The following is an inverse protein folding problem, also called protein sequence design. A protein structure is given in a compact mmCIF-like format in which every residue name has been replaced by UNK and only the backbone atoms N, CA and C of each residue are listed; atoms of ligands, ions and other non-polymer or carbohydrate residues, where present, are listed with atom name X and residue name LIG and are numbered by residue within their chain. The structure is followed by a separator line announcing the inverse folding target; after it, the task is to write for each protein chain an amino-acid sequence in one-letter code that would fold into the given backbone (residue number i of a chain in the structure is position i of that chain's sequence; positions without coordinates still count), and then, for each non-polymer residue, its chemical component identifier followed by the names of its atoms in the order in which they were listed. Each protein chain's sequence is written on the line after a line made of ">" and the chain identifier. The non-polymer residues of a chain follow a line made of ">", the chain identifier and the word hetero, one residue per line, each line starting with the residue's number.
data_IF_842424574924
#
_entry.id   IF_842424574924
#
_cell.length_a   1.000
_cell.length_b   1.000
_cell.length_c   1.000
_cell.angle_alpha   90.00
_cell.angle_beta   90.00
_cell.angle_gamma   90.00
#
_symmetry.space_group_name_H-M   'P 1'
#
loop_
_entity.id
_entity.type
_entity.pdbx_description
1 polymer ?
#
# COMPACT_ATOMS: atom_id res chain seq x y z
N UNK A 1 69.50 -33.56 62.79
CA UNK A 1 70.61 -33.72 61.57
C UNK A 1 70.46 -32.84 60.57
N UNK A 2 71.10 -32.10 60.34
CA UNK A 2 71.12 -30.94 59.46
C UNK A 2 71.79 -31.41 57.83
N UNK A 3 71.60 -30.81 56.71
CA UNK A 3 72.37 -30.09 55.68
C UNK A 3 71.09 -29.59 54.40
N UNK A 4 71.45 -28.84 53.90
CA UNK A 4 72.19 -27.33 53.65
C UNK A 4 71.92 -26.52 52.30
N UNK A 5 71.96 -25.65 51.92
CA UNK A 5 71.81 -24.85 51.27
C UNK A 5 72.67 -25.18 49.86
N UNK A 6 71.84 -24.99 48.63
CA UNK A 6 72.44 -24.25 47.67
C UNK A 6 71.76 -23.32 46.69
N UNK A 7 71.85 -21.62 46.84
CA UNK A 7 71.10 -21.10 46.00
C UNK A 7 71.78 -20.71 44.77
N UNK A 8 70.72 -21.21 43.89
CA UNK A 8 70.93 -20.23 42.45
C UNK A 8 69.76 -19.74 42.09
N UNK A 9 70.38 -18.68 41.87
CA UNK A 9 69.27 -17.55 41.01
C UNK A 9 69.27 -17.64 39.45
N UNK A 10 68.44 -17.93 39.08
CA UNK A 10 67.65 -18.08 37.64
C UNK A 10 66.83 -16.67 37.29
N UNK A 11 67.83 -15.55 36.81
CA UNK A 11 67.42 -14.38 36.31
C UNK A 11 66.07 -14.76 34.67
N UNK A 12 64.35 -15.35 35.02
CA UNK A 12 63.74 -14.90 34.03
C UNK A 12 63.21 -13.71 33.76
N UNK A 13 63.97 -13.65 32.39
CA UNK A 13 63.24 -12.72 31.84
C UNK A 13 61.55 -12.43 31.38
N UNK A 14 60.82 -11.89 31.83
CA UNK A 14 59.30 -12.36 31.98
C UNK A 14 59.47 -11.18 30.37
N UNK A 15 59.48 -11.44 29.14
CA UNK A 15 59.05 -11.51 28.21
C UNK A 15 57.54 -11.14 27.92
N UNK A 16 57.03 -9.97 28.00
CA UNK A 16 55.53 -10.03 27.51
C UNK A 16 55.89 -9.69 26.29
N UNK A 17 54.64 -11.03 25.69
CA UNK A 17 54.45 -11.00 24.50
C UNK A 17 52.90 -10.62 24.61
N UNK A 18 52.79 -8.89 24.82
CA UNK A 18 51.70 -8.37 24.51
C UNK A 18 50.25 -9.46 23.10
N UNK A 19 50.09 -10.53 23.16
CA UNK A 19 49.36 -10.84 22.49
C UNK A 19 48.12 -10.23 22.50
N UNK A 20 47.82 -8.86 21.30
CA UNK A 20 46.46 -8.38 20.97
C UNK A 20 45.55 -9.05 20.75
N UNK A 21 45.12 -10.31 20.93
CA UNK A 21 43.44 -10.68 20.21
C UNK A 21 42.09 -9.74 20.69
N UNK A 22 42.83 -8.56 19.69
CA UNK A 22 41.82 -7.96 18.80
C UNK A 22 40.98 -9.05 18.37
N UNK A 23 39.74 -9.62 18.62
CA UNK A 23 39.07 -10.27 17.51
C UNK A 23 38.06 -9.65 16.73
N UNK A 24 38.76 -8.67 15.81
CA UNK A 24 37.97 -7.89 15.30
C UNK A 24 37.45 -9.41 14.25
N UNK A 25 36.15 -9.46 14.92
CA UNK A 25 35.32 -9.96 13.75
C UNK A 25 35.15 -9.12 12.07
N UNK A 26 35.88 -9.36 11.28
CA UNK A 26 35.80 -9.00 10.58
C UNK A 26 34.99 -9.56 9.13
N UNK A 27 33.59 -9.00 9.30
CA UNK A 27 32.64 -9.54 8.54
C UNK A 27 32.94 -9.27 7.26
N UNK A 28 33.99 -10.17 6.60
CA UNK A 28 34.22 -10.09 5.48
C UNK A 28 32.78 -9.87 4.63
N UNK A 29 32.82 -8.53 4.25
CA UNK A 29 31.54 -8.11 3.21
C UNK A 29 32.11 -8.93 1.82
N UNK A 30 31.71 -9.96 1.25
CA UNK A 30 31.86 -10.20 0.68
C UNK A 30 31.46 -9.44 -1.01
N UNK A 31 32.94 -8.90 -1.95
CA UNK A 31 32.60 -7.98 -2.82
C UNK A 31 32.07 -8.29 -3.65
N UNK A 32 30.75 -8.86 -3.44
CA UNK A 32 30.41 -9.72 -5.17
C UNK A 32 28.73 -10.58 -5.12
N UNK A 33 28.24 -9.56 -3.76
CA UNK A 33 26.73 -10.04 -3.60
C UNK A 33 26.08 -8.70 -3.35
N UNK A 34 26.14 -7.78 -4.12
CA UNK A 34 24.81 -6.92 -4.18
C UNK A 34 23.86 -7.42 -3.95
N UNK A 35 22.67 -7.48 -3.39
CA UNK A 35 21.40 -7.92 -2.80
C UNK A 35 20.73 -7.73 -4.27
N UNK A 36 19.62 -8.53 -4.53
CA UNK A 36 18.71 -8.27 -6.18
C UNK A 36 17.74 -6.78 -5.40
N UNK A 37 17.92 -6.54 -3.84
CA UNK A 37 17.47 -5.66 -3.72
C UNK A 37 18.45 -4.12 -3.90
N UNK A 38 19.80 -4.07 -3.63
CA UNK A 38 20.42 -3.22 -3.47
C UNK A 38 20.60 -2.62 -5.17
N UNK A 39 20.54 -3.73 -6.07
CA UNK A 39 20.06 -3.92 -7.57
C UNK A 39 19.09 -3.00 -8.10
N UNK A 40 17.94 -3.58 -7.71
CA UNK A 40 16.25 -2.99 -7.54
C UNK A 40 16.51 -1.48 -7.83
N UNK A 41 17.15 -1.17 -6.13
CA UNK A 41 17.41 0.25 -5.74
C UNK A 41 18.08 0.87 -5.94
N UNK A 42 19.42 0.52 -6.69
CA UNK A 42 20.45 0.68 -7.75
C UNK A 42 19.73 1.28 -9.13
N UNK A 43 18.81 0.10 -9.88
CA UNK A 43 18.23 0.45 -10.98
C UNK A 43 17.62 1.84 -10.84
N UNK A 44 16.53 1.76 -9.49
CA UNK A 44 15.27 2.73 -9.55
C UNK A 44 15.42 4.41 -9.01
N UNK A 45 16.77 4.21 -8.13
CA UNK A 45 17.16 5.55 -8.03
C UNK A 45 17.99 6.07 -9.40
N UNK A 46 18.99 5.54 -10.07
CA UNK A 46 19.13 5.54 -11.59
C UNK A 46 18.07 6.43 -12.48
N UNK A 47 17.44 5.05 -12.60
CA UNK A 47 15.90 5.78 -13.28
C UNK A 47 15.21 6.88 -12.99
N UNK A 48 14.91 7.17 -11.60
CA UNK A 48 14.69 8.30 -11.12
C UNK A 48 15.59 9.72 -11.38
N UNK A 49 17.16 9.50 -11.30
CA UNK A 49 17.76 10.43 -11.62
C UNK A 49 17.79 10.96 -12.65
N UNK A 50 17.94 9.72 -13.51
CA UNK A 50 18.03 9.61 -15.41
C UNK A 50 16.58 11.11 -15.58
N UNK A 51 15.38 10.45 -15.18
CA UNK A 51 14.08 10.86 -15.71
C UNK A 51 13.55 12.44 -14.80
N UNK A 52 14.54 12.51 -13.89
CA UNK A 52 14.06 14.22 -13.25
C UNK A 52 15.32 15.09 -14.02
N UNK A 53 16.78 14.41 -14.43
CA UNK A 53 17.19 15.21 -15.59
C UNK A 53 16.52 15.50 -17.06
N UNK A 54 16.03 13.84 -17.65
CA UNK A 54 15.56 14.55 -18.91
C UNK A 54 14.25 15.46 -18.89
N UNK A 55 13.37 15.40 -17.70
CA UNK A 55 12.25 16.20 -17.33
C UNK A 55 12.88 18.30 -17.36
N UNK A 56 14.61 18.39 -16.38
CA UNK A 56 14.53 19.36 -16.44
C UNK A 56 15.01 19.88 -17.94
N UNK A 57 15.23 19.05 -18.62
CA UNK A 57 15.61 19.31 -20.50
C UNK A 57 14.42 18.66 -21.23
N UNK A 58 13.93 20.10 -21.28
CA UNK A 58 12.48 20.79 -21.90
C UNK A 58 12.32 20.10 -23.45
N UNK A 59 12.53 18.81 -23.71
CA UNK A 59 12.36 17.71 -24.89
C UNK A 59 11.93 16.61 -24.75
N UNK A 60 10.77 16.14 -23.82
CA UNK A 60 9.96 15.14 -23.89
C UNK A 60 8.60 15.11 -24.43
N UNK A 61 8.76 14.23 -25.50
CA UNK A 61 7.40 13.83 -26.05
C UNK A 61 6.76 13.20 -25.20
N UNK A 62 5.66 13.85 -25.42
CA UNK A 62 4.29 12.63 -24.76
C UNK A 62 4.40 11.75 -24.11
N UNK A 63 5.12 11.40 -22.91
CA UNK A 63 5.25 10.09 -21.92
C UNK A 63 4.20 9.30 -21.42
N UNK A 64 2.85 9.74 -22.02
CA UNK A 64 1.61 9.31 -21.43
C UNK A 64 1.42 8.14 -22.65
N UNK A 65 0.54 6.85 -22.47
CA UNK A 65 0.07 5.67 -23.20
C UNK A 65 -0.61 6.81 -24.50
N UNK A 66 -0.47 5.62 -25.04
CA UNK A 66 -1.30 6.32 -26.31
C UNK A 66 -3.02 6.05 -26.17
N UNK A 67 -3.46 5.11 -26.16
CA UNK A 67 -4.59 4.96 -25.42
C UNK A 67 -5.45 5.79 -24.75
N UNK A 68 -4.40 6.26 -23.51
CA UNK A 68 -4.81 6.97 -22.64
C UNK A 68 -5.06 8.51 -23.41
N UNK A 69 -4.33 8.75 -24.35
CA UNK A 69 -3.90 10.36 -24.50
C UNK A 69 -5.77 10.17 -25.75
N UNK A 70 -5.43 9.01 -26.82
CA UNK A 70 -7.06 8.67 -27.54
C UNK A 70 -8.34 9.23 -26.81
N UNK A 71 -8.46 8.20 -25.64
CA UNK A 71 -9.56 8.07 -24.73
C UNK A 71 -10.05 9.42 -24.02
N UNK A 72 -8.72 10.86 -23.37
CA UNK A 72 -9.07 12.00 -23.16
C UNK A 72 -9.16 12.98 -24.13
N UNK A 73 -9.18 12.92 -25.57
CA UNK A 73 -9.43 13.72 -26.61
C UNK A 73 -10.98 13.88 -26.75
N UNK A 74 -11.45 12.90 -26.56
CA UNK A 74 -13.47 12.93 -26.42
C UNK A 74 -13.96 12.53 -25.39
N UNK A 75 -13.97 12.92 -24.37
CA UNK A 75 -14.56 12.75 -22.96
C UNK A 75 -16.16 12.72 -23.40
N UNK A 76 -16.60 11.76 -22.40
CA UNK A 76 -18.00 11.63 -22.63
C UNK A 76 -18.56 12.08 -21.02
N UNK A 77 -20.02 12.96 -20.52
CA UNK A 77 -20.16 12.76 -19.48
C UNK A 77 -21.42 12.12 -19.18
N UNK A 78 -21.81 11.39 -18.05
CA UNK A 78 -23.48 10.67 -17.88
C UNK A 78 -23.13 11.42 -16.39
N UNK A 79 -24.76 11.65 -16.12
CA UNK A 79 -25.38 11.87 -14.78
C UNK A 79 -25.85 11.12 -14.20
N UNK A 80 -25.40 10.70 -13.29
CA UNK A 80 -26.29 9.90 -12.38
C UNK A 80 -26.81 10.65 -11.15
N UNK A 81 -28.33 10.47 -10.85
CA UNK A 81 -29.27 11.25 -9.95
C UNK A 81 -30.16 10.13 -9.24
N UNK A 82 -29.99 9.78 -8.48
CA UNK A 82 -31.24 9.33 -7.74
C UNK A 82 -32.78 9.64 -7.71
N UNK A 83 -32.92 10.90 -7.71
CA UNK A 83 -33.99 11.38 -7.57
C UNK A 83 -34.66 11.59 -8.90
N UNK A 84 -33.52 11.45 -9.71
CA UNK A 84 -34.04 11.19 -11.62
C UNK A 84 -33.93 13.03 -12.33
N UNK A 85 -33.30 13.51 -11.72
CA UNK A 85 -32.45 14.60 -12.37
C UNK A 85 -31.47 14.22 -13.50
N UNK A 86 -31.00 13.29 -13.32
CA UNK A 86 -29.96 13.06 -14.25
C UNK A 86 -30.18 11.95 -15.36
N UNK A 87 -29.09 11.32 -16.06
CA UNK A 87 -29.33 10.54 -17.49
C UNK A 87 -29.86 9.06 -17.24
N UNK A 88 -29.45 9.26 -15.31
CA UNK A 88 -29.71 7.64 -15.34
C UNK A 88 -30.11 7.39 -13.40
N UNK A 89 -30.56 6.96 -12.85
CA UNK A 89 -31.11 6.27 -11.36
C UNK A 89 -30.10 6.39 -10.33
N UNK A 90 -29.28 5.08 -11.30
CA UNK A 90 -28.17 4.16 -11.15
C UNK A 90 -26.90 3.95 -11.34
N UNK A 91 -25.72 3.86 -10.40
CA UNK A 91 -24.52 3.79 -11.41
C UNK A 91 -24.23 2.29 -12.29
N UNK A 92 -24.82 1.19 -12.01
CA UNK A 92 -25.46 0.31 -12.98
C UNK A 92 -25.91 0.47 -14.14
N UNK A 93 -27.23 1.37 -13.97
CA UNK A 93 -27.82 1.81 -15.30
C UNK A 93 -26.79 2.53 -16.13
N UNK A 94 -25.94 3.39 -15.78
CA UNK A 94 -25.34 4.05 -16.24
C UNK A 94 -24.04 3.08 -16.86
N UNK A 95 -23.60 2.68 -16.51
CA UNK A 95 -22.45 1.35 -16.30
C UNK A 95 -23.09 0.55 -17.92
N UNK A 96 -24.03 0.17 -18.02
CA UNK A 96 -24.75 -0.57 -18.66
C UNK A 96 -25.15 0.04 -20.75
N UNK A 97 -24.99 1.54 -19.79
CA UNK A 97 -25.15 1.89 -21.21
C UNK A 97 -24.16 2.52 -21.98
N UNK A 98 -22.61 2.14 -21.31
CA UNK A 98 -21.51 2.37 -22.22
C UNK A 98 -21.29 0.98 -22.87
N UNK A 99 -20.30 1.18 -24.31
CA UNK A 99 -20.56 -0.17 -25.06
C UNK A 99 -19.15 -0.85 -24.47
N UNK A 100 -19.38 -2.26 -24.52
CA UNK A 100 -17.80 -2.94 -24.24
C UNK A 100 -16.93 -2.51 -25.16
N UNK A 101 -15.72 -3.20 -24.58
CA UNK A 101 -14.25 -2.29 -25.58
C UNK A 101 -14.51 -0.79 -25.41
N UNK A 102 -14.48 -0.20 -24.82
CA UNK A 102 -14.92 1.37 -24.36
C UNK A 102 -13.14 1.73 -24.71
N UNK A 103 -13.19 2.72 -25.58
CA UNK A 103 -11.94 3.61 -25.85
C UNK A 103 -11.88 4.77 -25.74
N UNK A 104 -12.66 5.96 -25.36
CA UNK A 104 -13.27 7.16 -24.64
C UNK A 104 -12.96 7.28 -23.20
N UNK A 105 -12.73 8.37 -22.40
CA UNK A 105 -12.94 8.60 -21.50
C UNK A 105 -14.26 8.80 -21.03
N UNK A 106 -14.83 7.81 -19.99
CA UNK A 106 -16.48 8.32 -19.75
C UNK A 106 -16.57 8.77 -18.25
N UNK A 107 -16.93 9.73 -17.79
CA UNK A 107 -17.24 10.38 -16.66
C UNK A 107 -18.58 10.29 -16.15
N UNK A 108 -19.00 9.22 -15.34
CA UNK A 108 -20.09 8.98 -14.71
C UNK A 108 -20.18 10.57 -13.46
N UNK A 109 -20.33 11.50 -13.23
CA UNK A 109 -21.02 12.82 -12.57
C UNK A 109 -22.49 11.82 -11.79
N UNK A 110 -21.59 11.27 -10.69
CA UNK A 110 -22.37 10.79 -9.14
C UNK A 110 -23.24 12.04 -8.61
N UNK A 111 -24.06 12.24 -8.43
CA UNK A 111 -25.33 13.28 -7.43
C UNK A 111 -24.94 13.18 -6.02
N UNK A 112 -24.57 13.69 -5.15
CA UNK A 112 -25.35 13.80 -3.51
C UNK A 112 -25.88 12.37 -3.30
N UNK A 113 -25.94 11.16 -2.81
CA UNK A 113 -26.72 10.54 -2.11
C UNK A 113 -26.30 9.10 -2.11
N UNK A 114 -27.15 8.06 -1.48
CA UNK A 114 -26.27 6.96 -0.99
C UNK A 114 -27.12 5.84 -2.00
N UNK A 115 -25.72 5.22 -2.90
CA UNK A 115 -25.96 4.17 -3.94
C UNK A 115 -25.79 2.27 -3.15
N UNK A 116 -27.03 2.27 -2.96
CA UNK A 116 -26.56 0.61 -2.22
C UNK A 116 -27.07 0.13 -3.75
N UNK A 117 -25.65 -0.32 -3.93
CA UNK A 117 -25.39 -1.24 -5.31
C UNK A 117 -24.44 -1.51 -5.19
N UNK A 118 -23.98 -2.64 -5.62
CA UNK A 118 -22.93 -4.06 -6.12
C UNK A 118 -22.27 -3.49 -7.60
N UNK A 119 -21.32 -3.00 -7.82
CA UNK A 119 -20.78 -2.31 -8.44
C UNK A 119 -19.73 -2.99 -9.44
N UNK A 120 -19.76 -3.87 -10.58
CA UNK A 120 -18.21 -4.40 -10.92
C UNK A 120 -18.16 -3.75 -12.67
N UNK A 121 -16.93 -3.18 -12.58
CA UNK A 121 -16.76 -2.50 -13.84
C UNK A 121 -15.40 -3.83 -14.58
N UNK A 122 -15.90 -3.88 -15.48
CA UNK A 122 -15.11 -5.52 -16.51
C UNK A 122 -13.72 -4.92 -16.88
N UNK A 123 -12.95 -5.44 -16.85
CA UNK A 123 -11.77 -5.17 -17.79
C UNK A 123 -12.04 -4.70 -19.38
N UNK A 124 -13.11 -4.80 -19.81
CA UNK A 124 -13.36 -4.33 -21.26
C UNK A 124 -13.99 -2.75 -21.43
N UNK A 125 -14.31 -2.62 -20.38
CA UNK A 125 -14.05 -1.57 -20.09
C UNK A 125 -13.62 0.01 -18.88
N UNK A 126 -12.08 0.00 -20.24
CA UNK A 126 -11.04 1.20 -19.73
C UNK A 126 -11.75 2.39 -19.65
N UNK A 127 -11.03 3.80 -19.00
CA UNK A 127 -11.41 4.82 -18.74
C UNK A 127 -12.72 5.14 -18.24
N UNK A 128 -12.71 4.64 -16.93
CA UNK A 128 -14.09 4.93 -16.17
C UNK A 128 -13.99 5.86 -15.64
N UNK A 129 -14.58 7.20 -15.31
CA UNK A 129 -14.36 8.17 -14.07
C UNK A 129 -15.66 8.08 -13.09
N UNK A 130 -15.56 7.59 -11.59
CA UNK A 130 -16.47 8.26 -11.09
C UNK A 130 -16.59 9.55 -10.81
N UNK A 131 -17.61 10.58 -10.44
CA UNK A 131 -16.67 11.66 -10.08
C UNK A 131 -18.38 12.24 -9.22
N UNK A 132 -17.96 12.56 -7.78
CA UNK A 132 -18.73 13.28 -7.09
C UNK A 132 -18.45 14.59 -6.72
N UNK A 133 -19.79 15.31 -5.97
CA UNK A 133 -19.48 16.62 -5.57
C UNK A 133 -18.27 16.64 -4.48
N UNK A 134 -17.74 17.71 -4.12
CA UNK A 134 -15.97 17.83 -3.41
C UNK A 134 -17.41 17.92 -2.30
N UNK A 135 -17.90 18.77 -1.85
CA UNK A 135 -18.88 19.50 -0.44
C UNK A 135 -20.18 18.44 -0.16
N UNK A 136 -20.69 17.48 -1.38
CA UNK A 136 -21.02 16.14 -0.68
C UNK A 136 -20.98 14.87 -1.57
N UNK A 137 -19.75 14.34 -1.19
CA UNK A 137 -19.66 13.21 -1.98
C UNK A 137 -20.84 12.27 -1.28
N UNK A 138 -21.08 11.53 -3.12
CA UNK A 138 -22.02 10.72 -2.75
C UNK A 138 -21.62 8.81 -2.02
N UNK A 139 -22.24 8.61 -1.67
CA UNK A 139 -21.51 7.12 -0.80
C UNK A 139 -22.12 5.85 -1.74
N UNK A 140 -21.32 4.91 -2.15
CA UNK A 140 -21.61 3.82 -2.46
C UNK A 140 -21.54 3.02 -1.70
N UNK A 141 -22.26 2.05 -0.70
CA UNK A 141 -22.83 1.15 -0.24
C UNK A 141 -22.78 -0.10 -0.32
N UNK A 142 -22.65 -0.81 0.31
CA UNK A 142 -22.90 -2.96 0.55
C UNK A 142 -22.72 -3.36 1.75
N UNK A 143 -22.87 -4.60 1.56
CA UNK A 143 -23.00 -5.34 3.25
C UNK A 143 -22.09 -7.09 3.15
N UNK A 144 -21.89 -7.13 2.03
CA UNK A 144 -21.24 -8.63 1.26
C UNK A 144 -20.06 -8.75 2.59
N UNK A 145 -19.89 -10.00 3.10
CA UNK A 145 -18.68 -10.72 3.62
C UNK A 145 -18.49 -11.63 2.61
N UNK A 146 -17.27 -12.25 3.12
CA UNK A 146 -16.85 -13.69 2.45
C UNK A 146 -17.64 -14.88 2.56
N UNK A 147 -18.60 -15.07 3.42
CA UNK A 147 -19.57 -15.80 3.62
C UNK A 147 -20.59 -16.00 2.88
N UNK A 148 -21.02 -14.55 2.56
CA UNK A 148 -22.42 -14.11 1.84
C UNK A 148 -22.66 -15.05 0.83
N UNK A 149 -23.93 -15.62 0.44
CA UNK A 149 -23.97 -16.54 -0.30
C UNK A 149 -24.02 -15.71 -2.18
N UNK A 150 -23.44 -16.70 -2.80
CA UNK A 150 -23.46 -15.92 -4.29
C UNK A 150 -24.86 -16.47 -4.66
N UNK A 151 -25.19 -16.10 -5.97
CA UNK A 151 -26.68 -16.44 -6.79
C UNK A 151 -26.42 -18.43 -7.33
N UNK A 152 -25.09 -18.59 -7.11
CA UNK A 152 -25.03 -20.42 -6.97
C UNK A 152 -25.01 -20.75 -5.75
N UNK A 153 -25.39 -19.97 -4.76
CA UNK A 153 -25.56 -20.93 -3.33
C UNK A 153 -23.89 -20.80 -2.68
N UNK A 154 -22.66 -20.67 -3.17
CA UNK A 154 -21.80 -20.74 -3.35
C UNK A 154 -20.96 -19.09 -2.36
N UNK A 155 -20.15 -19.15 -1.06
CA UNK A 155 -19.56 -18.44 -0.26
C UNK A 155 -18.88 -17.39 -1.44
N UNK A 156 -18.79 -16.13 -1.46
CA UNK A 156 -18.66 -15.36 -2.30
C UNK A 156 -16.95 -14.88 -2.07
N UNK A 157 -16.55 -15.53 -1.30
CA UNK A 157 -15.00 -15.22 -0.44
C UNK A 157 -14.73 -13.79 -0.54
N UNK A 158 -13.54 -13.42 0.17
CA UNK A 158 -13.17 -12.45 0.51
C UNK A 158 -13.25 -11.44 -1.27
N UNK A 159 -12.44 -12.05 -2.47
CA UNK A 159 -12.26 -11.72 -3.64
C UNK A 159 -13.85 -11.08 -4.08
N UNK A 160 -15.08 -11.74 -3.98
CA UNK A 160 -16.31 -11.21 -4.44
C UNK A 160 -17.48 -10.51 -3.71
N UNK A 161 -16.43 -10.43 -2.20
CA UNK A 161 -17.33 -9.44 -1.41
C UNK A 161 -17.25 -7.93 -1.37
N UNK A 162 -16.47 -7.77 -2.42
CA UNK A 162 -16.27 -5.96 -3.05
C UNK A 162 -17.51 -5.38 -3.32
N UNK A 163 -17.75 -4.19 -3.05
CA UNK A 163 -18.84 -3.73 -3.20
C UNK A 163 -18.71 -2.61 -4.30
N UNK A 164 -17.76 -2.18 -4.63
CA UNK A 164 -17.44 -1.96 -5.94
C UNK A 164 -16.05 -2.49 -6.63
N UNK A 165 -15.67 -3.24 -7.19
CA UNK A 165 -15.26 -4.31 -7.85
C UNK A 165 -14.57 -3.66 -9.43
N UNK A 166 -13.60 -2.99 -9.72
CA UNK A 166 -12.39 -2.27 -10.28
C UNK A 166 -11.73 -3.19 -11.18
N UNK A 167 -12.16 -4.26 -12.17
CA UNK A 167 -11.44 -4.49 -12.81
C UNK A 167 -10.68 -4.08 -14.40
N UNK A 168 -11.19 -2.64 -14.54
CA UNK A 168 -10.97 -2.03 -15.49
C UNK A 168 -9.94 -1.28 -15.48
N UNK A 169 -8.84 -1.05 -16.29
CA UNK A 169 -7.42 -0.07 -16.68
C UNK A 169 -7.84 1.11 -16.43
N UNK A 170 -6.78 2.36 -16.37
CA UNK A 170 -7.39 3.58 -15.93
C UNK A 170 -8.53 4.21 -15.48
N UNK A 171 -9.14 3.37 -14.31
CA UNK A 171 -10.13 3.94 -14.01
C UNK A 171 -9.78 5.27 -12.91
N UNK A 172 -10.83 6.30 -12.81
CA UNK A 172 -10.26 7.17 -11.85
C UNK A 172 -11.78 7.40 -11.15
N UNK A 173 -11.24 7.89 -9.82
CA UNK A 173 -12.85 8.00 -8.37
C UNK A 173 -12.11 9.52 -7.95
N UNK A 174 -12.74 10.47 -8.30
CA UNK A 174 -12.72 11.50 -7.28
C UNK A 174 -13.95 12.01 -6.72
N UNK A 175 -13.61 12.37 -5.29
CA UNK A 175 -14.32 12.98 -4.58
C UNK A 175 -16.00 11.50 -4.01
N UNK A 176 -15.49 10.19 -3.85
CA UNK A 176 -16.29 9.46 -3.39
C UNK A 176 -15.78 8.49 -2.25
N UNK A 177 -17.16 8.31 -2.08
CA UNK A 177 -17.25 7.51 -0.38
C UNK A 177 -17.29 5.86 -0.54
N UNK A 178 -16.88 5.20 -0.56
CA UNK A 178 -17.08 4.04 -0.74
C UNK A 178 -17.02 3.20 0.50
N UNK A 179 -18.30 1.93 0.85
CA UNK A 179 -18.62 2.04 2.30
C UNK A 179 -18.72 0.06 1.78
N UNK A 180 -18.14 -0.80 3.15
CA UNK A 180 -18.95 -1.59 3.36
C UNK A 180 -19.02 -1.60 4.72
N UNK A 181 -20.74 -2.07 4.98
CA UNK A 181 -21.15 -1.51 6.44
C UNK A 181 -21.28 -3.22 7.21
N UNK A 182 -20.72 -3.96 6.87
CA UNK A 182 -20.53 -5.22 8.13
C UNK A 182 -19.23 -4.72 9.46
N UNK A 183 -19.69 -4.98 10.04
CA UNK A 183 -19.12 -4.96 11.48
C UNK A 183 -18.18 -6.49 11.70
N UNK A 184 -16.96 -6.25 12.14
CA UNK A 184 -16.46 -7.20 12.12
C UNK A 184 -15.83 -7.75 14.03
N UNK A 185 -15.84 -8.66 14.52
CA UNK A 185 -15.25 -9.47 15.44
C UNK A 185 -13.70 -9.92 15.01
N UNK A 186 -12.87 -9.38 15.89
CA UNK A 186 -11.46 -9.87 15.38
C UNK A 186 -11.53 -11.47 15.75
N UNK A 187 -11.04 -12.14 14.98
CA UNK A 187 -10.73 -13.70 15.34
C UNK A 187 -11.69 -14.29 14.60
N UNK A 188 -12.91 -14.11 14.04
CA UNK A 188 -14.53 -14.79 13.11
C UNK A 188 -13.76 -15.10 12.08
N UNK A 189 -14.20 -16.08 11.84
CA UNK A 189 -14.10 -16.73 10.53
C UNK A 189 -15.60 -15.79 9.42
N UNK A 190 -14.74 -16.18 8.15
CA UNK A 190 -15.39 -15.84 6.98
C UNK A 190 -16.00 -14.02 7.05
N UNK A 191 -16.06 -13.10 7.80
CA UNK A 191 -16.02 -11.89 8.25
C UNK A 191 -15.34 -10.76 7.42
N UNK A 192 -14.98 -11.34 6.01
CA UNK A 192 -13.89 -10.00 5.23
C UNK A 192 -15.02 -9.68 4.82
N UNK A 193 -14.78 -8.26 3.95
CA UNK A 193 -15.83 -7.64 3.73
C UNK A 193 -15.53 -6.25 3.24
N UNK A 194 -15.18 -6.08 1.61
CA UNK A 194 -14.64 -5.78 1.10
C UNK A 194 -15.08 -4.20 0.80
N UNK A 195 -14.88 -2.65 0.83
CA UNK A 195 -15.50 -1.50 0.23
C UNK A 195 -15.43 -1.74 -1.22
N UNK A 196 -14.16 -2.11 -1.36
CA UNK A 196 -13.43 -1.49 -2.54
C UNK A 196 -12.27 -2.87 -3.36
N UNK A 197 -12.22 -3.47 -4.40
CA UNK A 197 -11.42 -4.34 -4.48
C UNK A 197 -10.94 -3.35 -6.21
N UNK A 198 -9.71 -3.86 -6.60
CA UNK A 198 -8.87 -2.56 -7.70
C UNK A 198 -8.20 -4.13 -8.13
N UNK A 199 -8.44 -4.41 -9.24
CA UNK A 199 -7.83 -5.41 -10.17
C UNK A 199 -6.77 -5.05 -11.49
N UNK A 200 -7.24 -3.72 -12.05
CA UNK A 200 -7.24 -2.85 -12.97
C UNK A 200 -5.90 -2.10 -12.93
N UNK A 201 -5.14 -2.13 -13.53
CA UNK A 201 -4.04 -1.58 -13.28
C UNK A 201 -3.88 0.18 -13.86
N UNK A 202 -3.36 1.02 -13.43
CA UNK A 202 -3.45 2.81 -13.73
C UNK A 202 -4.46 2.73 -13.50
N UNK A 203 -5.20 2.86 -12.30
CA UNK A 203 -5.96 3.60 -11.29
C UNK A 203 -5.78 4.56 -9.91
N UNK A 204 -6.58 5.79 -10.17
CA UNK A 204 -6.46 6.63 -9.39
C UNK A 204 -7.31 6.93 -8.49
N UNK A 205 -7.23 7.72 -7.25
CA UNK A 205 -8.33 7.57 -6.50
C UNK A 205 -7.98 8.81 -5.16
N UNK A 206 -8.45 10.26 -5.88
CA UNK A 206 -8.62 11.57 -5.30
C UNK A 206 -9.90 12.12 -4.53
N UNK A 207 -9.46 12.53 -3.30
CA UNK A 207 -10.48 13.12 -2.23
C UNK A 207 -11.46 11.89 -1.66
N UNK A 208 -11.16 10.66 -1.95
CA UNK A 208 -12.24 9.13 -2.21
C UNK A 208 -11.92 9.10 -0.46
N UNK A 209 -13.02 8.45 0.21
CA UNK A 209 -12.92 7.77 1.77
C UNK A 209 -13.97 6.24 1.20
N UNK A 210 -12.56 5.30 2.47
CA UNK A 210 -13.06 4.40 2.18
C UNK A 210 -12.76 3.59 3.77
N UNK A 211 -14.61 2.88 3.80
CA UNK A 211 -14.76 2.37 5.20
C UNK A 211 -15.44 1.19 5.09
N UNK A 212 -15.31 0.94 5.93
CA UNK A 212 -15.21 -0.94 6.44
C UNK A 212 -14.60 -1.44 7.77
N UNK A 213 -14.39 -2.80 8.20
CA UNK A 213 -13.77 -3.68 9.35
C UNK A 213 -12.54 -4.06 8.89
N UNK A 214 -12.79 -5.66 8.57
CA UNK A 214 -11.78 -6.19 7.80
C UNK A 214 -11.95 -6.16 6.82
N UNK A 215 -10.52 -6.37 6.00
CA UNK A 215 -10.26 -6.34 4.44
C UNK A 215 -10.63 -4.78 3.57
N UNK A 216 -10.96 -3.69 4.17
CA UNK A 216 -11.84 -2.44 3.24
C UNK A 216 -11.91 -2.42 2.17
N UNK A 217 -10.21 -2.22 1.74
CA UNK A 217 -9.33 -2.12 0.80
C UNK A 217 -8.50 -2.91 0.22
N UNK A 218 -9.06 -3.36 -1.35
CA UNK A 218 -8.35 -4.31 -1.71
C UNK A 218 -7.63 -4.31 -2.92
N UNK A 219 -6.69 -3.74 -3.00
CA UNK A 219 -5.47 -3.61 -3.47
C UNK A 219 -5.06 -4.35 -4.66
N UNK A 220 -5.56 -5.32 -5.20
CA UNK A 220 -4.90 -6.85 -5.27
C UNK A 220 -4.17 -6.82 -6.70
N UNK A 221 -4.03 -5.79 -7.32
CA UNK A 221 -2.82 -5.73 -8.33
C UNK A 221 -3.06 -4.74 -9.22
N UNK A 222 -1.50 -4.35 -9.15
CA UNK A 222 -1.74 -3.00 -11.07
C UNK A 222 -0.78 -2.17 -10.45
N UNK A 223 -0.96 -0.92 -11.21
CA UNK A 223 0.03 0.48 -10.34
C UNK A 223 -1.38 1.61 -10.11
N UNK A 224 -1.57 1.58 -8.71
CA UNK A 224 -2.29 2.67 -8.15
C UNK A 224 -1.67 3.56 -7.53
N UNK A 225 -2.56 4.81 -7.62
CA UNK A 225 -2.34 5.69 -6.66
C UNK A 225 -3.61 6.84 -5.96
N UNK A 226 -2.93 6.85 -5.16
CA UNK A 226 -4.14 7.54 -3.80
C UNK A 226 -3.79 8.51 -3.66
N UNK A 227 -4.36 9.75 -3.19
CA UNK A 227 -4.06 11.01 -3.23
C UNK A 227 -5.44 11.79 -2.34
N UNK A 228 -4.97 12.23 -0.86
CA UNK A 228 -5.94 13.25 -0.42
C UNK A 228 -7.33 11.54 0.04
N UNK A 229 -7.12 10.65 0.57
CA UNK A 229 -7.36 9.80 0.44
C UNK A 229 -7.94 9.66 2.21
N UNK A 230 -9.08 8.98 2.68
CA UNK A 230 -9.33 8.46 3.86
C UNK A 230 -9.19 7.09 3.67
N UNK A 231 -9.09 6.33 4.81
CA UNK A 231 -9.26 4.85 4.63
C UNK A 231 -9.56 4.85 6.35
N UNK A 232 -10.55 3.85 6.68
CA UNK A 232 -11.19 3.03 8.05
C UNK A 232 -10.85 1.98 7.97
N UNK A 233 -10.20 0.98 8.65
CA UNK A 233 -10.49 -0.37 9.25
C UNK A 233 -10.19 -0.66 10.56
N UNK A 234 -10.17 -2.39 10.29
CA UNK A 234 -9.87 -2.90 11.58
C UNK A 234 -8.67 -3.72 11.04
N UNK A 235 -8.55 -5.31 10.41
CA UNK A 235 -7.41 -5.98 9.98
C UNK A 235 -7.69 -6.25 8.92
N UNK A 236 -6.24 -6.28 8.49
CA UNK A 236 -5.87 -5.98 7.34
C UNK A 236 -6.45 -4.98 6.27
N UNK A 237 -6.75 -3.75 6.63
CA UNK A 237 -7.82 -2.82 5.65
C UNK A 237 -7.22 -2.51 4.61
N UNK A 238 -5.74 -2.42 4.63
CA UNK A 238 -5.15 -2.33 2.92
C UNK A 238 -4.63 -3.57 3.02
N UNK A 239 -5.02 -4.25 1.85
CA UNK A 239 -4.04 -5.90 1.54
C UNK A 239 -4.33 -6.04 -0.22
N UNK A 240 -3.46 -6.78 -0.38
CA UNK A 240 -3.00 -7.37 -1.77
C UNK A 240 -1.96 -7.36 -2.65
N UNK A 241 -1.44 -7.44 -3.82
CA UNK A 241 -0.13 -7.08 -4.26
C UNK A 241 0.08 -6.18 -5.23
N UNK A 242 -0.47 -5.09 -5.10
CA UNK A 242 -0.45 -3.76 -5.94
C UNK A 242 1.15 -2.95 -5.67
N UNK A 243 1.46 -2.13 -6.62
CA UNK A 243 2.33 -1.67 -6.49
C UNK A 243 1.61 0.16 -6.75
N UNK A 244 1.62 0.56 -5.33
CA UNK A 244 0.60 1.38 -5.11
C UNK A 244 1.43 2.33 -4.25
N UNK A 245 1.07 3.70 -4.79
CA UNK A 245 1.38 4.99 -3.62
C UNK A 245 -0.03 5.95 -2.92
N UNK A 246 0.15 5.70 -1.95
CA UNK A 246 -0.73 6.29 -1.14
C UNK A 246 -0.39 7.76 -0.84
N UNK A 247 -0.62 8.77 -0.77
CA UNK A 247 0.15 10.38 -0.43
C UNK A 247 -1.06 11.09 0.24
N UNK A 248 -0.51 11.64 0.86
CA UNK A 248 -1.76 12.63 1.40
C UNK A 248 -2.56 11.73 2.46
N UNK A 249 -2.70 10.70 2.52
CA UNK A 249 -3.80 9.80 2.64
C UNK A 249 -3.66 9.92 4.33
N UNK A 250 -5.02 9.84 4.97
CA UNK A 250 -5.59 9.59 6.74
C UNK A 250 -5.76 7.75 6.85
N UNK A 251 -5.31 7.38 7.72
CA UNK A 251 -5.01 6.13 7.76
C UNK A 251 -5.89 5.85 9.42
N UNK A 252 -7.48 5.78 9.28
CA UNK A 252 -8.22 5.37 10.15
C UNK A 252 -8.06 4.28 11.27
N UNK A 253 -7.39 3.85 12.33
CA UNK A 253 -7.78 1.97 12.46
C UNK A 253 -9.16 2.78 13.59
N UNK A 254 -9.78 1.59 13.18
CA UNK A 254 -11.38 0.77 14.61
C UNK A 254 -11.31 0.07 15.07
N UNK A 255 -9.97 -0.48 15.17
CA UNK A 255 -9.72 -1.70 15.91
C UNK A 255 -9.99 -2.34 17.20
N UNK A 256 -10.54 -3.19 17.63
CA UNK A 256 -10.86 -2.97 19.30
C UNK A 256 -9.83 -3.76 20.37
N UNK A 257 -9.16 -4.45 18.80
CA UNK A 257 -7.92 -5.54 19.41
C UNK A 257 -7.02 -5.53 18.97
N UNK A 258 -5.86 -5.77 18.87
CA UNK A 258 -4.68 -6.04 17.93
C UNK A 258 -4.83 -6.43 17.01
N UNK A 259 -4.39 -5.87 15.70
CA UNK A 259 -4.90 -5.54 14.43
C UNK A 259 -3.57 -5.27 13.41
N UNK A 260 -3.98 -5.02 11.92
CA UNK A 260 -2.97 -4.45 11.58
C UNK A 260 -3.35 -3.83 10.09
N UNK A 261 -2.60 -2.65 9.95
CA UNK A 261 -3.49 -1.53 8.75
C UNK A 261 -3.36 -2.35 7.53
N UNK A 262 -1.96 -3.00 7.46
CA UNK A 262 -1.60 -3.16 5.78
C UNK A 262 -1.20 -4.89 5.88
N UNK A 263 -1.50 -5.55 5.03
CA UNK A 263 -1.53 -6.63 4.41
C UNK A 263 -0.85 -7.62 3.44
N UNK A 264 0.18 -7.04 2.70
CA UNK A 264 0.87 -7.00 1.28
C UNK A 264 1.35 -8.60 0.90
N UNK A 265 1.05 -9.45 0.19
CA UNK A 265 1.10 -10.75 -0.65
C UNK A 265 1.91 -10.76 -1.52
N UNK A 266 3.17 -9.89 -1.52
CA UNK A 266 4.35 -9.46 -2.68
C UNK A 266 4.82 -11.09 -2.16
N UNK A 267 5.03 -12.02 -3.02
CA UNK A 267 5.27 -13.72 -3.33
C UNK A 267 6.82 -13.67 -3.82
N UNK A 268 7.41 -12.82 -4.11
CA UNK A 268 8.72 -13.07 -4.67
C UNK A 268 9.42 -11.60 -4.99
N UNK A 269 10.89 -12.43 -4.84
CA UNK A 269 12.08 -11.11 -4.99
C UNK A 269 12.12 -10.20 -6.46
N UNK A 270 11.45 -10.95 -7.66
CA UNK A 270 11.19 -10.44 -9.07
C UNK A 270 10.00 -9.17 -8.98
N UNK A 271 8.42 -9.07 -8.27
CA UNK A 271 7.80 -8.39 -8.48
C UNK A 271 7.83 -7.30 -7.82
N UNK A 272 7.76 -6.35 -8.76
CA UNK A 272 8.01 -4.91 -8.78
C UNK A 272 7.06 -4.20 -7.35
N UNK A 273 5.93 -5.33 -7.17
CA UNK A 273 4.90 -4.58 -6.41
C UNK A 273 5.12 -4.45 -4.61
N UNK A 274 4.37 -3.46 -4.05
CA UNK A 274 4.21 -2.74 -2.96
C UNK A 274 3.90 -1.36 -2.39
N UNK A 275 3.58 -1.87 -1.18
CA UNK A 275 2.61 0.11 -0.49
C UNK A 275 3.64 0.78 -0.05
N UNK A 276 3.64 1.93 -0.95
CA UNK A 276 4.37 3.33 -0.28
C UNK A 276 3.62 4.34 0.30
N UNK A 277 3.39 4.81 1.44
CA UNK A 277 2.75 5.48 1.95
C UNK A 277 3.65 7.14 1.99
N UNK A 278 3.59 8.03 1.91
CA UNK A 278 4.10 9.20 1.53
C UNK A 278 3.09 10.30 2.51
N UNK A 279 3.45 11.66 3.38
CA UNK A 279 2.93 12.66 3.47
C UNK A 279 1.48 12.43 4.44
N UNK A 280 1.74 10.90 5.04
CA UNK A 280 0.23 10.36 5.84
C UNK A 280 0.27 10.83 7.11
N UNK A 281 -1.12 10.16 6.93
CA UNK A 281 -1.12 10.33 8.98
C UNK A 281 -2.08 8.53 9.05
N UNK A 282 -1.48 8.40 10.34
CA UNK A 282 -1.71 7.17 10.91
C UNK A 282 -2.49 7.39 12.32
N UNK A 283 -3.96 7.27 12.41
CA UNK A 283 -4.42 7.53 13.82
C UNK A 283 -5.30 6.53 14.27
N UNK A 284 -6.24 6.17 15.22
CA UNK A 284 -7.51 5.28 15.66
C UNK A 284 -8.28 6.12 16.41
N UNK A 285 -9.37 5.96 16.61
CA UNK A 285 -10.47 5.81 17.38
C UNK A 285 -10.80 4.69 17.85
N UNK A 286 -10.31 3.54 17.23
CA UNK A 286 -10.51 2.17 17.97
C UNK A 286 -9.92 2.24 19.58
N UNK A 287 -10.07 1.04 20.70
CA UNK A 287 -9.60 0.63 21.21
C UNK A 287 -8.17 -0.41 21.63
N UNK A 288 -7.79 -0.48 20.52
CA UNK A 288 -6.78 -2.00 19.75
C UNK A 288 -5.75 -0.99 19.86
N UNK A 289 -4.42 -1.67 19.09
CA UNK A 289 -3.51 -1.45 18.65
C UNK A 289 -3.36 -1.69 17.52
N UNK A 290 -2.59 -1.59 16.66
CA UNK A 290 -2.04 -1.93 14.94
C UNK A 290 -0.71 -1.77 14.97
N UNK A 291 -0.06 -3.12 14.26
CA UNK A 291 1.00 -2.99 13.12
C UNK A 291 0.89 -1.90 12.21
N UNK A 292 1.98 -1.87 11.70
CA UNK A 292 1.81 -0.82 10.47
C UNK A 292 1.73 -1.75 9.19
N UNK A 293 2.12 -3.19 9.16
CA UNK A 293 1.92 -4.04 8.56
C UNK A 293 1.98 -5.33 9.21
N UNK A 294 1.43 -6.53 8.39
CA UNK A 294 2.03 -7.98 8.58
C UNK A 294 1.84 -8.90 7.00
N UNK A 295 3.20 -9.34 7.77
CA UNK A 295 3.44 -10.36 6.16
C UNK A 295 2.80 -11.38 5.28
N UNK A 296 1.40 -10.94 4.78
CA UNK A 296 0.48 -11.77 4.22
C UNK A 296 1.51 -12.84 3.02
N UNK A 297 2.44 -11.78 2.10
CA UNK A 297 3.12 -12.75 1.57
C UNK A 297 4.45 -12.56 1.98
N UNK A 298 5.54 -13.62 1.35
CA UNK A 298 7.02 -14.00 1.99
C UNK A 298 7.64 -12.75 1.28
N UNK A 299 7.58 -12.02 0.74
CA UNK A 299 8.74 -10.82 -0.22
C UNK A 299 7.44 -9.91 0.35
N UNK A 300 6.58 -9.63 1.30
CA UNK A 300 5.84 -8.15 1.74
C UNK A 300 6.84 -7.39 1.52
N UNK A 301 6.46 -6.20 1.12
CA UNK A 301 7.15 -4.79 0.93
C UNK A 301 6.16 -3.38 1.38
N UNK A 302 6.08 -2.90 2.28
CA UNK A 302 5.28 -1.96 2.54
C UNK A 302 6.50 -0.35 3.23
N UNK A 303 5.93 0.34 2.55
CA UNK A 303 7.16 1.83 3.08
C UNK A 303 6.47 3.11 3.46
N UNK A 304 6.69 3.27 4.45
CA UNK A 304 5.84 4.61 5.37
C UNK A 304 6.72 5.89 5.12
N UNK A 305 6.85 6.73 4.65
CA UNK A 305 7.56 7.90 4.58
C UNK A 305 7.07 9.40 4.95
N UNK A 306 7.60 9.99 5.61
CA UNK A 306 7.22 11.08 5.97
C UNK A 306 5.72 11.26 6.81
N UNK A 307 5.34 10.34 7.17
CA UNK A 307 4.00 9.88 8.25
C UNK A 307 4.19 10.33 9.74
N UNK A 308 3.02 10.73 10.35
CA UNK A 308 2.59 11.15 11.20
C UNK A 308 2.09 10.03 11.97
N UNK A 309 2.29 9.35 12.87
CA UNK A 309 1.96 7.98 13.36
C UNK A 309 1.52 7.93 15.11
N UNK A 310 0.42 7.92 15.33
CA UNK A 310 -0.62 8.07 16.60
C UNK A 310 0.15 6.65 17.63
N UNK A 311 -0.27 6.88 18.72
CA UNK A 311 0.38 5.90 19.89
C UNK A 311 -0.45 4.68 19.55
N UNK A 312 -1.24 4.57 18.66
CA UNK A 312 -2.37 3.50 18.55
C UNK A 312 -1.33 2.46 17.54
N UNK A 313 -0.23 2.86 16.86
CA UNK A 313 1.00 1.88 16.55
C UNK A 313 1.67 1.38 17.73
N UNK A 314 1.63 -0.14 17.76
CA UNK A 314 2.57 -0.86 18.50
C UNK A 314 3.65 -0.93 17.98
N UNK A 315 4.57 -0.59 19.54
CA UNK A 315 6.39 -0.24 19.67
C UNK A 315 6.80 -1.54 18.61
N UNK A 316 6.49 -2.67 18.31
CA UNK A 316 6.88 -3.90 17.26
C UNK A 316 6.86 -3.06 16.06
N UNK A 317 6.24 -2.27 15.64
CA UNK A 317 5.56 -1.47 14.03
C UNK A 317 5.01 -2.85 13.27
N UNK A 318 5.76 -4.01 13.46
CA UNK A 318 5.52 -4.99 12.18
C UNK A 318 5.16 -6.31 12.59
N UNK A 319 4.60 -7.08 12.13
CA UNK A 319 4.36 -8.63 12.13
C UNK A 319 4.95 -9.55 10.63
N UNK A 320 5.76 -10.51 10.95
CA UNK A 320 6.35 -11.77 10.37
C UNK A 320 5.23 -12.74 9.84
N UNK A 321 3.60 -12.24 10.60
CA UNK A 321 2.62 -13.47 10.71
C UNK A 321 3.13 -14.64 11.19
N UNK A 322 3.63 -14.72 12.20
CA UNK A 322 4.15 -15.54 13.34
C UNK A 322 5.09 -17.07 12.00
N UNK A 323 5.64 -16.37 10.87
CA UNK A 323 6.61 -17.03 10.26
C UNK A 323 8.15 -16.61 10.33
N UNK A 324 9.21 -16.80 10.97
CA UNK A 324 10.19 -15.84 10.90
C UNK A 324 10.84 -16.18 9.95
N UNK A 325 11.03 -17.01 8.88
CA UNK A 325 11.71 -17.54 7.53
C UNK A 325 10.97 -15.91 6.56
N UNK A 326 10.48 -15.07 7.16
CA UNK A 326 10.14 -13.96 6.30
C UNK A 326 10.63 -13.04 6.48
N UNK A 327 11.15 -12.54 7.89
CA UNK A 327 12.25 -11.65 8.56
C UNK A 327 13.32 -11.16 7.87
N UNK A 328 14.10 -11.96 6.80
CA UNK A 328 15.03 -11.88 6.15
C UNK A 328 15.11 -11.49 4.67
N UNK A 329 13.02 -11.62 4.28
CA UNK A 329 12.74 -11.45 2.97
C UNK A 329 11.92 -10.17 2.62
N UNK A 330 11.24 -10.23 3.64
CA UNK A 330 10.03 -8.85 4.07
C UNK A 330 11.12 -7.42 3.83
N UNK A 331 10.26 -6.35 3.33
CA UNK A 331 10.97 -4.80 3.21
C UNK A 331 10.02 -4.30 3.69
N UNK A 332 10.21 -3.75 4.76
CA UNK A 332 8.62 -2.76 5.84
C UNK A 332 10.15 -1.50 6.46
N UNK A 333 9.69 -0.74 5.59
CA UNK A 333 10.68 0.51 5.51
C UNK A 333 10.22 1.91 6.53
N UNK A 334 10.77 2.11 7.51
CA UNK A 334 10.08 3.81 8.17
C UNK A 334 11.31 4.92 7.68
N UNK A 335 11.01 5.69 7.34
CA UNK A 335 11.67 6.95 7.08
C UNK A 335 10.91 8.70 7.25
N UNK A 336 11.81 9.00 7.81
CA UNK A 336 11.54 10.36 8.72
C UNK A 336 10.10 10.52 9.04
N UNK A 337 9.60 9.43 9.80
CA UNK A 337 8.40 9.43 10.32
C UNK A 337 8.35 9.81 11.53
N UNK A 338 7.17 10.62 12.03
CA UNK A 338 7.01 11.14 13.04
C UNK A 338 5.60 10.71 14.18
N UNK A 339 5.75 11.24 15.39
CA UNK A 339 4.63 10.92 16.16
C UNK A 339 5.06 10.16 17.40
N UNK A 340 4.02 10.04 18.55
CA UNK A 340 4.13 8.88 19.26
C UNK A 340 4.25 7.52 18.53
N UNK A 341 3.87 6.92 17.92
CA UNK A 341 3.51 5.98 17.16
C UNK A 341 4.91 5.46 16.70
N UNK A 342 5.44 6.14 16.12
CA UNK A 342 6.91 6.37 14.90
C UNK A 342 8.28 6.38 16.29
N UNK A 343 8.37 6.12 17.35
CA UNK A 343 9.49 5.54 18.45
C UNK A 343 9.71 4.48 17.94
N UNK A 344 10.95 4.67 17.31
CA UNK A 344 11.66 3.15 17.25
C UNK A 344 12.30 1.74 18.17
N UNK A 345 11.73 2.49 18.94
CA UNK A 345 12.65 1.81 20.41
C UNK A 345 11.38 0.78 20.87
N UNK A 346 11.51 -0.90 20.22
CA UNK A 346 11.20 -1.82 20.16
C UNK A 346 10.55 -2.10 19.46
N UNK A 347 10.78 -1.52 18.27
CA UNK A 347 10.82 -2.36 16.97
C UNK A 347 11.16 -3.47 16.35
N UNK A 348 10.51 -4.29 15.49
CA UNK A 348 11.10 -5.63 15.50
C UNK A 348 12.50 -5.56 14.31
N UNK A 349 13.46 -6.34 14.69
CA UNK A 349 15.05 -5.67 14.49
C UNK A 349 15.46 -6.58 13.27
N UNK A 350 14.29 -6.46 12.30
CA UNK A 350 14.12 -7.05 11.11
C UNK A 350 13.61 -5.42 10.63
N UNK A 351 13.04 -4.72 11.28
CA UNK A 351 12.22 -3.38 10.53
C UNK A 351 13.63 -2.86 9.75
N UNK A 352 12.83 -1.87 8.87
CA UNK A 352 14.39 -0.86 8.42
C UNK A 352 14.06 0.56 8.18
N UNK A 353 15.41 1.11 9.25
CA UNK A 353 14.95 2.29 9.09
C UNK A 353 15.97 2.96 7.76
N UNK A 354 15.27 3.57 6.74
CA UNK A 354 15.49 3.92 5.32
C UNK A 354 16.30 5.47 5.79
N UNK A 355 17.32 5.27 4.95
CA UNK A 355 18.57 6.31 4.25
C UNK A 355 17.54 7.02 3.54
N UNK A 356 18.22 8.18 3.12
CA UNK A 356 17.60 9.42 1.85
C UNK A 356 17.75 8.65 0.66
N UNK A 357 18.90 7.82 0.37
CA UNK A 357 18.62 6.83 -0.71
C UNK A 357 17.97 5.95 -1.00
N UNK A 358 17.82 4.80 0.19
CA UNK A 358 17.17 3.83 0.07
C UNK A 358 15.56 4.22 0.15
N UNK A 359 14.77 5.49 0.78
CA UNK A 359 13.73 5.73 0.44
C UNK A 359 13.37 7.13 -0.62
N UNK A 360 14.56 7.46 -1.16
CA UNK A 360 13.88 8.02 -2.61
C UNK A 360 12.95 7.50 -3.63
N UNK A 361 13.03 5.97 -3.89
CA UNK A 361 12.48 5.27 -4.95
C UNK A 361 10.80 5.20 -4.78
N UNK A 362 10.68 5.32 -3.21
CA UNK A 362 9.40 5.16 -2.26
C UNK A 362 8.68 5.99 -2.15
N UNK A 363 8.98 8.39 -3.08
CA UNK A 363 8.53 9.11 -2.43
C UNK A 363 7.96 9.96 -3.47
N UNK A 364 8.01 9.20 -4.69
CA UNK A 364 6.87 10.11 -5.86
C UNK A 364 6.33 9.22 -6.84
N UNK A 365 5.50 10.09 -8.00
CA UNK A 365 4.53 9.49 -8.44
C UNK A 365 5.12 8.59 -9.51
N UNK A 366 6.28 8.52 -9.79
CA UNK A 366 7.20 7.52 -10.95
C UNK A 366 7.76 6.01 -10.23
N UNK A 367 7.07 6.04 -8.70
CA UNK A 367 7.18 4.67 -8.30
C UNK A 367 6.33 4.09 -8.58
N UNK A 368 5.43 4.36 -9.03
CA UNK A 368 4.10 3.97 -9.79
C UNK A 368 3.92 4.39 -11.62
N UNK A 369 5.39 4.56 -11.91
CA UNK A 369 5.38 5.01 -13.29
C UNK A 369 4.26 6.33 -13.59
N UNK A 370 3.79 7.11 -12.93
CA UNK A 370 2.84 7.86 -12.76
C UNK A 370 3.04 8.61 -14.00
N UNK A 371 4.47 9.34 -14.60
CA UNK A 371 4.18 9.95 -15.79
C UNK A 371 3.61 9.16 -16.76
N UNK A 372 3.55 8.20 -17.22
CA UNK A 372 2.99 7.52 -17.90
C UNK A 372 2.03 7.01 -18.05
N UNK A 373 0.92 7.62 -17.40
CA UNK A 373 -0.77 7.41 -16.76
C UNK A 373 -1.23 8.29 -15.96
N UNK A 374 -0.38 9.55 -14.67
CA UNK A 374 -1.40 10.05 -13.68
C UNK A 374 -1.66 10.89 -15.00
N UNK A 375 -3.07 11.74 -15.67
CA UNK A 375 -3.28 12.51 -15.41
C UNK A 375 -3.89 13.47 -14.22
N UNK A 376 -3.43 14.77 -13.99
CA UNK A 376 -4.30 15.70 -12.81
C UNK A 376 -5.33 15.34 -13.20
N UNK A 377 -6.71 15.50 -11.95
CA UNK A 377 -7.95 15.74 -12.35
C UNK A 377 -8.02 17.31 -12.04
N UNK A 378 -9.09 17.54 -12.90
CA UNK A 378 -9.36 18.73 -13.54
C UNK A 378 -9.66 19.62 -12.14
#
# INVERSE_FOLDING_TARGET
>A
MASSSYTYISLIVLVLVICNYSSTTSASSNPGSETEFEKWLGWNVRNHRSKRLAADRSLVMSVLDDNLVIAEKNKVMINVSRDGSGDFKTINEALNSIPLRNTRRVILVIKPGIYREKIIIPRTMPFITFQGDANNPPTITGNDTASSSSKDGRPLKTFQSATVAVDANYFVAINIKFENTVPHTIGSKGGQAVAVRISGTKAAFYNCSFYGDQDTLYDHKGLHYFNNCFIQGSVDFIFGYGRSLYENCYLNSIAKKVASLTAQKRSSASMASGFSFKDSVVTGNGTGLVYLGRAWGDYSRVVFSYTFMDKVVRPQGWSDWGNPKRDARVYYGEYKCSGTGANLTGRVPWARILTDEEAEPFLGTYYVEGDTWLINPW
#
